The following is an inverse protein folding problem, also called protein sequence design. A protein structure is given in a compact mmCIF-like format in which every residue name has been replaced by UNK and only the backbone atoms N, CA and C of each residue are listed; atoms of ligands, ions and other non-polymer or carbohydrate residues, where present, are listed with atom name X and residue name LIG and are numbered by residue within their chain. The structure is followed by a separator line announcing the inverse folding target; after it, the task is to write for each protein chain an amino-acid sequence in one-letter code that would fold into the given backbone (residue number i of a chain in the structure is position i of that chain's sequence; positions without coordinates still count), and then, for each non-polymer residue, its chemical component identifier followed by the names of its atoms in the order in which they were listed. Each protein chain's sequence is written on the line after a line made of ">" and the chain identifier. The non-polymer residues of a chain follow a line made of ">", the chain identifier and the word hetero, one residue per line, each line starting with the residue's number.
data_IF_241689286540
#
_entry.id   IF_241689286540
#
_cell.length_a   1.000
_cell.length_b   1.000
_cell.length_c   1.000
_cell.angle_alpha   90.00
_cell.angle_beta   90.00
_cell.angle_gamma   90.00
#
_symmetry.space_group_name_H-M   'P 1'
#
loop_
_entity.id
_entity.type
_entity.pdbx_description
1 polymer ?
#
# COMPACT_ATOMS: atom_id res chain seq x y z
N UNK A 1 -29.75 43.50 33.90
CA UNK A 1 -29.76 42.79 32.19
C UNK A 1 -29.18 43.51 31.05
N UNK A 2 -28.84 44.78 31.38
CA UNK A 2 -28.35 45.75 30.59
C UNK A 2 -27.10 45.73 29.77
N UNK A 3 -26.12 44.52 30.23
CA UNK A 3 -24.64 44.78 30.12
C UNK A 3 -24.26 44.02 29.10
N UNK A 4 -25.14 42.97 28.74
CA UNK A 4 -24.98 42.11 27.52
C UNK A 4 -25.39 42.60 26.20
N UNK A 5 -26.23 43.81 25.94
CA UNK A 5 -26.80 43.75 24.87
C UNK A 5 -25.46 44.68 24.34
N UNK A 6 -24.91 45.52 24.87
CA UNK A 6 -23.46 46.53 24.13
C UNK A 6 -22.53 45.34 23.94
N UNK A 7 -22.04 44.25 24.58
CA UNK A 7 -21.00 43.20 24.04
C UNK A 7 -21.51 42.75 22.35
N UNK A 8 -22.33 42.31 22.61
CA UNK A 8 -23.14 41.75 21.11
C UNK A 8 -22.84 42.75 20.07
N UNK A 9 -23.55 43.70 20.34
CA UNK A 9 -23.23 44.87 19.74
C UNK A 9 -21.74 45.66 19.30
N UNK A 10 -21.11 45.47 19.81
CA UNK A 10 -19.17 45.04 19.37
C UNK A 10 -18.82 44.30 18.62
N UNK A 11 -19.53 43.16 18.90
CA UNK A 11 -18.84 41.74 18.13
C UNK A 11 -19.57 41.63 16.94
N UNK A 12 -20.35 42.75 16.56
CA UNK A 12 -21.26 42.55 15.38
C UNK A 12 -20.58 43.82 14.71
N UNK A 13 -19.64 44.59 14.84
CA UNK A 13 -19.26 45.61 14.04
C UNK A 13 -18.15 45.49 14.28
N UNK A 14 -17.14 44.56 14.43
CA UNK A 14 -16.09 44.32 14.53
C UNK A 14 -15.68 43.19 12.95
N UNK A 15 -15.48 43.90 11.72
CA UNK A 15 -15.06 43.92 10.31
C UNK A 15 -13.16 43.41 10.47
N UNK A 16 -13.15 43.30 11.32
CA UNK A 16 -11.30 43.24 11.06
C UNK A 16 -11.31 41.12 11.07
N UNK A 17 -12.32 40.47 10.61
CA UNK A 17 -11.65 38.95 10.40
C UNK A 17 -12.13 39.12 9.04
N UNK A 18 -12.45 39.64 8.02
CA UNK A 18 -12.96 39.66 6.85
C UNK A 18 -12.16 39.15 5.70
N UNK A 19 -10.86 39.48 5.94
CA UNK A 19 -9.75 39.17 5.50
C UNK A 19 -8.85 37.81 5.91
N UNK A 20 -9.31 37.57 7.27
CA UNK A 20 -9.28 36.14 7.84
C UNK A 20 -10.05 35.02 7.46
N UNK A 21 -11.10 35.06 6.70
CA UNK A 21 -11.82 34.15 6.39
C UNK A 21 -11.82 34.42 5.11
N UNK A 22 -11.21 35.54 4.07
CA UNK A 22 -11.07 35.34 2.94
C UNK A 22 -10.02 34.79 2.22
N UNK A 23 -8.52 34.81 3.68
CA UNK A 23 -7.27 33.94 3.35
C UNK A 23 -7.41 32.48 3.48
N UNK A 24 -8.55 31.98 4.65
CA UNK A 24 -9.17 30.65 5.09
C UNK A 24 -9.18 30.38 4.14
N UNK A 25 -10.51 30.76 3.13
CA UNK A 25 -11.08 30.39 1.76
C UNK A 25 -9.91 29.79 0.68
N UNK A 26 -8.81 30.55 0.72
CA UNK A 26 -8.07 29.61 -0.54
C UNK A 26 -6.90 29.02 0.55
N UNK A 27 -6.25 29.22 1.35
CA UNK A 27 -5.39 28.43 1.73
C UNK A 27 -5.97 27.13 2.65
N UNK A 28 -7.39 26.58 2.98
CA UNK A 28 -7.66 25.48 2.86
C UNK A 28 -7.36 24.40 2.03
N UNK A 29 -7.88 25.12 0.42
CA UNK A 29 -7.66 23.99 -0.25
C UNK A 29 -6.49 24.16 -0.77
N UNK A 30 -5.57 25.33 -0.56
CA UNK A 30 -3.75 24.99 -1.31
C UNK A 30 -3.40 24.10 -0.02
N UNK A 31 -3.81 23.62 1.34
CA UNK A 31 -3.01 23.26 2.08
C UNK A 31 -3.50 21.72 1.88
N UNK A 32 -4.58 21.18 1.79
CA UNK A 32 -5.11 20.31 1.55
C UNK A 32 -4.39 19.31 -0.61
N UNK A 33 -4.41 20.27 -0.96
CA UNK A 33 -4.31 19.69 -2.16
C UNK A 33 -2.13 19.55 -1.97
N UNK A 34 -1.78 20.64 -1.34
CA UNK A 34 0.00 19.70 -0.33
C UNK A 34 -0.06 18.80 -0.25
N UNK A 35 -0.63 18.38 1.43
CA UNK A 35 -1.10 17.43 1.59
C UNK A 35 -1.49 16.17 1.10
N UNK A 36 -1.96 15.95 -0.29
CA UNK A 36 -2.84 14.90 -1.60
C UNK A 36 -1.42 14.51 -2.00
N UNK A 37 -0.49 15.85 -2.53
CA UNK A 37 0.82 15.49 -2.96
C UNK A 37 1.64 14.61 -2.41
N UNK A 38 1.82 15.09 -1.24
CA UNK A 38 2.93 14.48 -0.23
C UNK A 38 2.38 12.98 -0.27
N UNK A 39 0.66 12.68 0.47
CA UNK A 39 0.69 11.28 0.26
C UNK A 39 0.22 10.71 -0.83
N UNK A 40 0.87 11.25 -2.03
CA UNK A 40 0.81 10.12 -3.25
C UNK A 40 2.18 9.76 -3.84
N UNK A 41 2.77 10.95 -2.92
CA UNK A 41 4.55 11.13 -3.33
C UNK A 41 4.81 9.78 -2.39
N UNK A 42 4.38 9.56 -1.21
CA UNK A 42 4.40 8.31 -0.17
C UNK A 42 4.12 6.65 -0.52
N UNK A 43 2.58 7.32 -1.05
CA UNK A 43 2.54 6.03 -1.83
C UNK A 43 3.15 5.05 -3.01
N UNK A 44 3.81 6.22 -3.75
CA UNK A 44 5.16 5.81 -5.17
C UNK A 44 6.25 5.47 -4.26
N UNK A 45 6.67 5.90 -3.32
CA UNK A 45 7.99 5.55 -2.47
C UNK A 45 7.74 4.25 -1.26
N UNK A 46 6.31 3.69 -1.17
CA UNK A 46 5.94 2.68 -0.91
C UNK A 46 6.05 1.49 -1.97
N UNK A 47 5.63 1.88 -2.82
CA UNK A 47 5.40 0.73 -4.19
C UNK A 47 7.00 0.48 -4.35
N UNK A 48 7.80 1.17 -5.15
CA UNK A 48 8.81 1.26 -4.97
C UNK A 48 9.86 0.00 -4.37
N UNK A 49 9.54 0.74 -2.95
CA UNK A 49 10.50 -0.13 -1.74
C UNK A 49 9.94 -1.46 -1.91
N UNK A 50 7.99 -1.86 -1.93
CA UNK A 50 7.72 -2.70 -2.37
C UNK A 50 7.99 -4.28 -2.90
N UNK A 51 8.09 -3.09 -4.31
CA UNK A 51 8.76 -3.92 -5.51
C UNK A 51 10.25 -4.51 -5.32
N UNK A 52 10.69 -3.40 -4.77
CA UNK A 52 12.82 -4.01 -4.36
C UNK A 52 12.86 -4.74 -3.55
N UNK A 53 11.90 -4.90 -2.22
CA UNK A 53 12.03 -5.50 -1.56
C UNK A 53 11.21 -7.30 -2.23
N UNK A 54 10.74 -7.07 -3.14
CA UNK A 54 9.78 -8.39 -3.69
C UNK A 54 10.88 -9.10 -4.62
N UNK A 55 11.48 -8.44 -5.64
CA UNK A 55 12.76 -8.52 -6.29
C UNK A 55 13.81 -9.41 -5.55
N UNK A 56 13.94 -8.40 -4.37
CA UNK A 56 15.30 -9.61 -3.70
C UNK A 56 14.84 -10.72 -2.62
N UNK A 57 13.57 -10.44 -2.32
CA UNK A 57 13.14 -12.13 -1.22
C UNK A 57 13.00 -12.69 -2.50
N UNK A 58 12.40 -12.51 -4.02
CA UNK A 58 12.21 -13.48 -4.56
C UNK A 58 13.58 -13.98 -5.57
N UNK A 59 15.07 -13.22 -4.92
CA UNK A 59 16.28 -14.02 -5.48
C UNK A 59 16.47 -15.44 -4.57
N UNK A 60 15.93 -15.35 -3.21
CA UNK A 60 15.89 -16.53 -2.12
C UNK A 60 15.29 -17.63 -2.93
N UNK A 61 13.91 -17.03 -3.52
CA UNK A 61 13.71 -18.33 -4.13
C UNK A 61 14.21 -18.73 -5.18
N UNK A 62 14.71 -18.05 -6.30
CA UNK A 62 15.38 -18.12 -7.52
C UNK A 62 16.78 -19.05 -7.13
N UNK A 63 17.25 -18.35 -6.40
CA UNK A 63 19.01 -19.39 -5.93
C UNK A 63 18.51 -20.38 -5.14
N UNK A 64 17.32 -20.72 -4.83
CA UNK A 64 17.30 -21.98 -4.23
C UNK A 64 17.12 -21.88 -2.36
N UNK A 65 17.61 -21.04 -2.00
CA UNK A 65 18.22 -20.83 -0.78
C UNK A 65 16.75 -20.45 0.14
N UNK A 66 15.67 -20.28 0.06
CA UNK A 66 14.21 -21.08 0.54
C UNK A 66 13.91 -22.19 0.49
N UNK A 67 14.31 -22.51 -0.35
CA UNK A 67 14.20 -24.51 -0.64
C UNK A 67 15.28 -25.05 0.05
N UNK A 68 16.19 -24.77 0.26
CA UNK A 68 17.31 -25.35 1.59
C UNK A 68 17.11 -24.97 3.05
N UNK A 69 16.26 -24.00 2.97
CA UNK A 69 16.28 -23.39 4.26
C UNK A 69 14.64 -24.00 5.17
N UNK A 70 13.95 -24.52 4.07
CA UNK A 70 12.22 -24.85 4.35
C UNK A 70 11.81 -23.81 4.45
N UNK A 71 12.13 -22.84 3.77
CA UNK A 71 11.59 -21.76 4.33
C UNK A 71 9.64 -21.75 3.93
N UNK A 72 9.18 -21.34 4.47
CA UNK A 72 7.72 -21.51 4.51
C UNK A 72 6.84 -19.93 4.29
N UNK A 73 5.19 -19.99 4.28
CA UNK A 73 5.18 -18.40 3.48
C UNK A 73 5.28 -17.33 4.52
N UNK A 74 5.45 -17.64 6.02
CA UNK A 74 6.05 -16.82 7.44
C UNK A 74 7.12 -16.38 7.16
N UNK A 75 7.69 -17.22 6.99
CA UNK A 75 9.63 -16.76 6.59
C UNK A 75 9.80 -15.75 5.66
N UNK A 76 9.00 -16.33 4.57
CA UNK A 76 9.25 -15.39 2.98
C UNK A 76 8.62 -14.11 3.28
N UNK A 77 7.16 -14.05 4.00
CA UNK A 77 6.65 -12.35 4.43
C UNK A 77 8.01 -11.72 5.15
N UNK A 78 8.26 -12.49 6.42
CA UNK A 78 8.83 -11.71 7.20
C UNK A 78 10.28 -11.32 6.84
N UNK A 79 10.81 -11.88 5.70
CA UNK A 79 12.35 -11.74 4.76
C UNK A 79 11.67 -9.92 3.95
N UNK A 80 10.68 -10.33 3.45
CA UNK A 80 9.95 -9.19 2.69
C UNK A 80 9.79 -7.97 3.37
N UNK A 81 9.30 -8.55 4.52
CA UNK A 81 8.96 -6.62 5.45
C UNK A 81 10.06 -6.21 6.22
N UNK A 82 11.00 -7.09 6.41
CA UNK A 82 12.47 -6.62 6.96
C UNK A 82 13.49 -5.77 6.14
N UNK A 83 13.31 -6.06 4.86
CA UNK A 83 13.48 -4.88 3.16
C UNK A 83 12.58 -3.88 3.39
N UNK A 84 11.84 -3.41 3.64
CA UNK A 84 10.90 -2.11 3.64
C UNK A 84 10.90 -0.90 4.64
N UNK A 85 12.19 -1.38 5.66
CA UNK A 85 12.92 -0.27 6.65
C UNK A 85 11.74 0.35 7.38
N UNK A 86 11.43 1.39 6.88
CA UNK A 86 10.88 2.72 8.17
C UNK A 86 9.25 1.69 7.73
N UNK A 87 8.80 1.08 6.55
CA UNK A 87 7.52 0.19 6.39
C UNK A 87 7.37 -0.75 7.47
N UNK A 88 8.75 -1.34 7.86
CA UNK A 88 8.64 -3.06 7.79
C UNK A 88 7.22 -3.32 9.30
N UNK A 89 7.26 -1.88 10.25
CA UNK A 89 6.38 -2.10 11.53
C UNK A 89 4.84 -2.78 10.70
N UNK A 90 4.19 -1.95 9.87
CA UNK A 90 2.76 -2.47 9.59
C UNK A 90 3.11 -3.20 8.34
N UNK A 91 3.76 -3.63 7.30
CA UNK A 91 4.04 -4.65 6.54
C UNK A 91 3.58 -6.23 7.13
N UNK A 92 4.00 -6.66 8.42
CA UNK A 92 3.69 -7.73 8.41
C UNK A 92 2.05 -8.39 8.61
N UNK A 93 0.92 -7.54 8.75
CA UNK A 93 -0.37 -7.61 9.10
C UNK A 93 -0.66 -7.11 7.61
N UNK A 94 -0.44 -6.02 6.85
CA UNK A 94 -0.99 -5.72 5.84
C UNK A 94 -0.46 -6.17 4.61
N UNK A 95 0.70 -7.34 4.06
CA UNK A 95 0.91 -8.24 3.35
C UNK A 95 0.55 -9.11 2.96
N UNK A 96 -0.14 -9.88 2.06
CA UNK A 96 0.22 -10.91 1.11
C UNK A 96 1.13 -11.59 0.17
N UNK A 97 1.27 -12.71 0.30
CA UNK A 97 2.41 -13.15 -0.31
C UNK A 97 1.72 -14.59 -1.14
N UNK A 98 2.01 -14.60 -2.31
CA UNK A 98 1.52 -16.09 -3.23
C UNK A 98 3.05 -16.35 -3.94
N UNK A 99 3.42 -17.59 -3.68
CA UNK A 99 4.90 -18.13 -4.42
C UNK A 99 4.88 -19.40 -4.87
N UNK A 100 4.07 -19.49 -6.16
CA UNK A 100 3.74 -20.60 -7.19
C UNK A 100 4.58 -20.87 -7.65
N UNK A 101 4.65 -22.51 -8.23
CA UNK A 101 5.30 -22.97 -9.61
C UNK A 101 4.26 -22.91 -10.39
N UNK A 102 4.94 -22.29 -11.77
CA UNK A 102 3.99 -22.77 -12.87
C UNK A 102 4.46 -23.06 -13.47
N UNK A 103 3.22 -24.09 -14.38
CA UNK A 103 3.90 -24.75 -16.19
C UNK A 103 4.63 -24.35 -16.84
N UNK A 104 3.91 -23.19 -17.05
CA UNK A 104 4.47 -22.55 -18.47
C UNK A 104 3.82 -20.74 -17.75
N UNK A 105 5.05 -19.82 -18.85
CA UNK A 105 4.29 -18.86 -18.56
C UNK A 105 3.39 -17.97 -18.95
N UNK A 106 2.47 -18.90 -20.34
CA UNK A 106 1.11 -18.47 -20.88
C UNK A 106 -0.14 -19.43 -20.48
N UNK A 107 0.33 -19.80 -18.70
CA UNK A 107 -0.78 -19.84 -17.77
C UNK A 107 -0.92 -19.31 -17.04
N UNK A 108 -2.64 -18.45 -17.03
CA UNK A 108 -2.94 -17.30 -16.05
C UNK A 108 -3.10 -17.64 -14.60
N UNK A 109 -2.49 -17.43 -13.68
CA UNK A 109 -2.41 -17.82 -12.19
C UNK A 109 -4.46 -16.95 -12.07
N UNK A 110 -5.00 -17.77 -11.19
CA UNK A 110 -5.86 -17.15 -10.86
C UNK A 110 -5.70 -15.75 -10.03
N UNK A 111 -6.70 -14.70 -10.38
CA UNK A 111 -6.81 -14.01 -9.63
C UNK A 111 -7.25 -13.93 -8.54
N UNK A 112 -6.83 -13.44 -7.19
CA UNK A 112 -7.26 -13.41 -5.77
C UNK A 112 -8.49 -11.55 -5.62
N UNK A 113 -7.76 -10.83 -6.66
CA UNK A 113 -8.93 -10.21 -6.15
C UNK A 113 -10.25 -9.91 -7.49
N UNK A 114 -11.14 -10.40 -6.75
CA UNK A 114 -12.90 -10.38 -7.29
C UNK A 114 -13.21 -9.36 -6.60
N UNK A 115 -13.94 -8.99 -7.57
CA UNK A 115 -15.03 -7.75 -7.63
C UNK A 115 -14.78 -6.73 -6.33
N UNK A 116 -13.96 -6.14 -6.27
CA UNK A 116 -13.52 -5.39 -4.74
C UNK A 116 -13.17 -6.30 -3.67
N UNK A 117 -13.25 -7.46 -3.42
CA UNK A 117 -12.36 -8.22 -2.35
C UNK A 117 -11.42 -8.89 -2.60
N UNK A 118 -10.86 -9.10 -1.84
CA UNK A 118 -9.11 -10.01 -1.61
C UNK A 118 -9.89 -11.65 -1.06
N UNK A 119 -9.76 -12.48 -1.80
CA UNK A 119 -9.75 -13.49 -1.76
C UNK A 119 -8.04 -14.66 -1.46
N UNK A 120 -7.63 -14.26 0.52
CA UNK A 120 -6.58 -14.79 0.49
C UNK A 120 -6.47 -16.26 0.74
N UNK A 121 -7.60 -17.02 0.17
CA UNK A 121 -7.56 -18.86 0.00
C UNK A 121 -7.15 -19.42 -1.30
N UNK A 122 -7.10 -18.36 -2.04
CA UNK A 122 -6.59 -18.40 -3.61
C UNK A 122 -4.96 -18.52 -3.64
N UNK A 123 -4.24 -17.71 -2.63
CA UNK A 123 -2.98 -18.02 -2.28
C UNK A 123 -2.39 -19.41 -1.88
N UNK A 124 -1.38 -19.30 -2.23
CA UNK A 124 -0.43 -20.58 -2.20
C UNK A 124 1.48 -20.12 -2.03
N UNK A 125 1.89 -21.31 -1.27
CA UNK A 125 3.63 -21.05 -1.17
C UNK A 125 4.25 -22.00 -1.64
N UNK A 126 4.85 -22.78 -2.50
CA UNK A 126 5.67 -23.26 -2.83
C UNK A 126 7.08 -22.54 -3.21
N UNK A 127 8.37 -23.05 -2.88
CA UNK A 127 9.84 -23.12 -3.33
C UNK A 127 10.05 -23.92 -4.69
N UNK A 128 8.97 -24.36 -5.21
CA UNK A 128 9.63 -24.89 -6.45
C UNK A 128 10.72 -25.59 -6.47
N UNK A 129 11.28 -26.66 -7.11
CA UNK A 129 12.63 -27.18 -8.20
C UNK A 129 13.77 -26.01 -8.51
N UNK A 130 15.05 -27.19 -9.19
CA UNK A 130 16.06 -26.43 -9.98
C UNK A 130 14.96 -26.37 -11.04
N UNK A 131 15.27 -25.02 -11.46
CA UNK A 131 14.77 -24.89 -12.87
C UNK A 131 13.36 -25.17 -13.06
N UNK A 132 12.77 -24.96 -12.51
CA UNK A 132 10.93 -24.42 -12.18
C UNK A 132 11.07 -23.21 -12.17
N UNK A 133 9.50 -22.92 -13.14
CA UNK A 133 9.04 -21.51 -13.30
C UNK A 133 8.29 -21.15 -12.34
N UNK A 134 8.78 -20.09 -11.68
CA UNK A 134 8.06 -19.49 -10.38
C UNK A 134 7.38 -18.20 -10.69
N UNK A 135 6.62 -17.84 -9.81
CA UNK A 135 5.59 -16.96 -9.95
C UNK A 135 5.24 -16.13 -8.51
N UNK A 136 6.05 -14.99 -8.03
CA UNK A 136 5.95 -14.36 -6.93
C UNK A 136 5.17 -13.56 -6.84
N UNK A 137 3.82 -13.06 -6.34
CA UNK A 137 2.63 -11.97 -6.37
C UNK A 137 2.95 -11.88 -5.03
N UNK A 138 2.87 -10.46 -4.49
CA UNK A 138 3.30 -9.72 -3.39
C UNK A 138 1.66 -9.06 -3.61
N UNK A 139 0.79 -8.18 -2.65
CA UNK A 139 -0.44 -8.08 -2.01
C UNK A 139 -0.01 -6.82 -1.16
N UNK A 140 0.07 -5.69 -0.98
CA UNK A 140 -0.16 -4.88 0.05
C UNK A 140 -1.10 -3.68 0.70
N UNK A 141 -1.71 -3.67 1.03
CA UNK A 141 -3.02 -2.82 1.95
C UNK A 141 -2.14 -1.88 2.25
N UNK A 142 -2.76 -0.60 1.90
CA UNK A 142 -2.00 1.16 2.36
C UNK A 142 -3.24 0.96 3.07
N UNK A 143 -3.76 1.96 4.00
CA UNK A 143 -4.58 2.65 4.63
C UNK A 143 -4.31 4.60 4.28
N UNK A 144 -5.18 4.82 3.11
CA UNK A 144 -5.30 6.11 2.74
C UNK A 144 -5.91 7.27 3.63
N UNK A 145 -5.45 7.94 3.99
CA UNK A 145 -5.49 8.94 5.04
C UNK A 145 -6.76 10.13 4.19
N UNK A 146 -6.37 10.76 3.07
CA UNK A 146 -7.52 11.62 2.19
C UNK A 146 -8.30 10.82 1.67
N UNK A 147 -9.87 10.79 2.01
CA UNK A 147 -10.68 10.22 1.12
C UNK A 147 -11.36 10.41 -0.22
N UNK A 148 -10.25 11.86 -0.62
CA UNK A 148 -9.93 11.86 -2.23
C UNK A 148 -9.44 10.80 -3.04
N UNK A 149 -8.58 10.94 -2.38
CA UNK A 149 -7.43 9.74 -3.02
C UNK A 149 -8.02 8.31 -3.07
N UNK A 150 -8.91 7.86 -1.44
CA UNK A 150 -9.44 6.45 -2.03
C UNK A 150 -10.17 6.24 -2.98
N UNK A 151 -11.17 7.52 -4.06
CA UNK A 151 -12.21 7.60 -4.80
C UNK A 151 -10.84 7.08 -6.36
N UNK A 152 -9.56 7.75 -6.32
CA UNK A 152 -8.67 7.55 -7.70
C UNK A 152 -8.05 6.30 -7.58
N UNK A 153 -7.37 5.68 -6.15
CA UNK A 153 -6.09 5.00 -6.49
C UNK A 153 -6.81 3.31 -4.93
N UNK A 154 -8.26 3.45 -4.56
CA UNK A 154 -8.24 2.03 -4.05
C UNK A 154 -8.99 1.21 -4.75
N UNK A 155 -8.54 0.32 -4.72
CA UNK A 155 -9.06 -0.64 -5.51
C UNK A 155 -10.02 -2.01 -4.98
N UNK A 156 -10.03 -1.62 -3.65
CA UNK A 156 -11.11 -2.33 -2.57
C UNK A 156 -12.44 -1.36 -2.13
N UNK A 157 -12.87 -2.27 -1.59
CA UNK A 157 -14.51 -1.64 -1.15
C UNK A 157 -14.57 -1.15 0.21
N UNK A 158 -13.25 -1.46 1.26
CA UNK A 158 -12.92 -1.18 2.18
C UNK A 158 -12.09 0.68 2.33
N UNK A 159 -11.94 1.13 1.35
CA UNK A 159 -11.26 2.55 0.66
C UNK A 159 -9.49 2.25 0.86
N UNK A 160 -9.02 1.33 1.11
CA UNK A 160 -7.77 1.16 1.10
C UNK A 160 -6.86 0.93 -0.42
N UNK A 161 -5.76 1.37 -0.60
CA UNK A 161 -5.25 1.01 -1.47
C UNK A 161 -4.36 -0.20 -1.70
N UNK A 162 -4.71 -0.70 -2.50
CA UNK A 162 -3.63 -2.09 -2.97
C UNK A 162 -2.92 -1.71 -3.92
N UNK A 163 -1.53 -2.08 -3.42
CA UNK A 163 -0.03 -1.87 -4.11
C UNK A 163 0.23 -3.56 -4.20
N UNK A 164 0.68 -3.60 -5.38
CA UNK A 164 0.95 -5.17 -5.92
C UNK A 164 2.23 -4.93 -6.74
N UNK A 165 3.22 -6.09 -6.17
CA UNK A 165 4.28 -6.45 -7.01
C UNK A 165 4.83 -7.64 -7.76
N UNK A 166 4.52 -7.95 -8.86
CA UNK A 166 4.61 -9.18 -9.16
C UNK A 166 5.89 -9.50 -10.20
N UNK A 167 6.72 -10.94 -9.92
CA UNK A 167 7.85 -11.20 -10.73
C UNK A 167 7.72 -12.58 -10.93
N UNK A 168 8.01 -13.18 -12.64
CA UNK A 168 8.11 -14.24 -12.79
C UNK A 168 9.48 -14.19 -12.94
N UNK A 169 9.79 -16.11 -12.78
CA UNK A 169 11.44 -16.20 -13.12
C UNK A 169 11.36 -17.60 -13.22
N UNK A 170 12.66 -18.40 -13.88
CA UNK A 170 13.17 -19.51 -13.70
C UNK A 170 14.17 -19.80 -12.53
N UNK A 171 14.26 -20.79 -11.78
CA UNK A 171 14.98 -21.36 -10.54
C UNK A 171 16.11 -21.54 -11.60
N UNK A 172 17.15 -21.26 -10.80
CA UNK A 172 18.75 -21.69 -11.05
C UNK A 172 18.72 -22.97 -11.20
N UNK A 173 19.57 -23.95 -11.96
CA UNK A 173 19.86 -25.34 -11.90
C UNK A 173 20.86 -25.78 -10.70
#
# INVERSE_FOLDING_TARGET
>A
MLRTSKLRRRLVRNQDGSAAVEFALVALPFCFMIFAILELGLVFVLDSVLENATIETGRLVRTGQAQASSMDAAGFKSALCDRMSIFAGPCSTQVQVDVREMPDFATVAPDPMQAGSFNSALLTYGNGSAGSLMLVRVWYRHPLMTTFLSQGLSRMDDGTAMLTATTAFRNEP
#
